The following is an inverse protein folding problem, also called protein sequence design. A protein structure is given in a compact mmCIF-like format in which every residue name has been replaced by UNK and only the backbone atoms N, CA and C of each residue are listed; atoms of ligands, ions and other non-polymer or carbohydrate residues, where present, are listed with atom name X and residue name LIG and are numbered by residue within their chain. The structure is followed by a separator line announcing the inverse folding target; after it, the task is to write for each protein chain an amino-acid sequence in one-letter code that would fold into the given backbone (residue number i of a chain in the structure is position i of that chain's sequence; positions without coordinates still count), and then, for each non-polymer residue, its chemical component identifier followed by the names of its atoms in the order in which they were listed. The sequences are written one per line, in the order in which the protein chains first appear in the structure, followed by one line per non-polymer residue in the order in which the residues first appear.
data_IF_331959869497
#
_entry.id   IF_331959869497
#
_cell.length_a   1.000
_cell.length_b   1.000
_cell.length_c   1.000
_cell.angle_alpha   90.00
_cell.angle_beta   90.00
_cell.angle_gamma   90.00
#
_symmetry.space_group_name_H-M   'P 1'
#
loop_
_entity.id
_entity.type
_entity.pdbx_description
1 polymer ?
#
# COMPACT_ATOMS: atom_id res chain seq x y z
N UNK A 1 -13.65 -23.00 21.23
CA UNK A 1 -12.17 -22.99 20.40
C UNK A 1 -11.92 -21.76 21.43
N UNK A 2 -10.65 -22.12 22.28
CA UNK A 2 -10.22 -20.93 23.24
C UNK A 2 -9.71 -19.93 22.45
N UNK A 3 -10.26 -18.96 23.40
CA UNK A 3 -10.29 -17.26 22.64
C UNK A 3 -8.42 -16.98 22.37
N UNK A 4 -7.41 -17.44 23.11
CA UNK A 4 -6.23 -17.41 23.00
C UNK A 4 -5.62 -17.88 21.36
N UNK A 5 -6.16 -19.31 21.16
CA UNK A 5 -6.30 -19.73 19.58
C UNK A 5 -5.97 -18.94 19.13
N UNK A 6 -7.70 -18.24 19.11
CA UNK A 6 -8.09 -17.61 18.03
C UNK A 6 -8.00 -16.45 17.85
N UNK A 7 -7.09 -15.61 18.76
CA UNK A 7 -6.12 -14.61 18.62
C UNK A 7 -4.67 -14.52 17.97
N UNK A 8 -4.21 -15.85 18.52
CA UNK A 8 -2.86 -16.41 17.70
C UNK A 8 -3.13 -16.74 16.27
N UNK A 9 -4.19 -17.70 15.67
CA UNK A 9 -4.62 -17.72 14.39
C UNK A 9 -4.34 -16.16 14.07
N UNK A 10 -5.40 -14.84 14.71
CA UNK A 10 -5.81 -13.95 13.86
C UNK A 10 -3.86 -12.78 13.73
N UNK A 11 -2.75 -13.08 14.48
CA UNK A 11 -1.86 -12.68 14.62
C UNK A 11 -0.86 -13.31 13.80
N UNK A 12 -0.76 -14.40 13.38
CA UNK A 12 -0.63 -15.71 12.18
C UNK A 12 -1.03 -14.72 11.05
N UNK A 13 -2.10 -14.13 10.54
CA UNK A 13 -2.89 -14.24 9.53
C UNK A 13 -2.19 -12.73 8.76
N UNK A 14 -1.83 -11.58 10.51
CA UNK A 14 -1.57 -10.40 9.85
C UNK A 14 0.23 -10.48 9.41
N UNK A 15 0.44 -11.46 10.11
CA UNK A 15 2.15 -11.50 10.10
C UNK A 15 2.41 -12.16 8.25
N UNK A 16 1.66 -13.00 8.13
CA UNK A 16 1.46 -13.39 6.71
C UNK A 16 1.00 -12.94 5.33
N UNK A 17 0.46 -11.55 5.96
CA UNK A 17 -0.39 -10.31 4.87
C UNK A 17 1.00 -9.52 4.96
N UNK A 18 1.67 -9.30 5.81
CA UNK A 18 2.44 -8.50 6.19
C UNK A 18 4.19 -8.85 5.34
N UNK A 19 4.66 -10.17 5.05
CA UNK A 19 5.34 -11.44 4.72
C UNK A 19 5.05 -11.27 3.25
N UNK A 20 3.84 -11.20 2.88
CA UNK A 20 3.44 -10.95 1.59
C UNK A 20 3.72 -9.67 0.61
N UNK A 21 3.00 -8.23 1.67
CA UNK A 21 3.25 -7.41 1.49
C UNK A 21 5.09 -6.83 1.58
N UNK A 22 5.78 -6.85 1.85
CA UNK A 22 7.29 -7.08 2.23
C UNK A 22 8.10 -7.95 0.83
N UNK A 23 7.78 -9.13 0.59
CA UNK A 23 7.83 -9.51 -0.80
C UNK A 23 7.39 -8.92 -1.85
N UNK A 24 6.36 -8.35 -2.27
CA UNK A 24 5.81 -7.29 -3.26
C UNK A 24 7.13 -6.29 -2.71
N UNK A 25 7.00 -5.74 -1.63
CA UNK A 25 8.07 -4.31 -1.38
C UNK A 25 9.59 -4.89 -2.56
N UNK A 26 9.76 -5.96 -2.40
CA UNK A 26 11.35 -5.99 -2.96
C UNK A 26 11.04 -6.27 -4.25
N UNK A 27 9.64 -6.59 -4.95
CA UNK A 27 9.97 -6.50 -6.98
C UNK A 27 9.70 -5.02 -7.36
N UNK A 28 10.13 -4.05 -6.10
CA UNK A 28 9.47 -2.30 -6.75
C UNK A 28 10.48 -1.96 -6.92
N UNK A 29 10.24 -1.44 -8.68
CA UNK A 29 11.55 -0.41 -9.02
C UNK A 29 11.28 0.92 -8.35
N UNK A 30 10.57 1.00 -8.11
CA UNK A 30 10.28 2.35 -7.36
C UNK A 30 9.24 2.33 -6.57
N UNK A 31 9.57 2.74 -5.03
CA UNK A 31 8.50 2.69 -3.83
C UNK A 31 7.70 4.28 -4.13
N UNK A 32 6.72 4.03 -4.30
CA UNK A 32 5.47 4.99 -4.10
C UNK A 32 5.88 6.17 -2.71
N UNK A 33 5.51 7.34 -2.73
CA UNK A 33 5.92 8.51 -1.41
C UNK A 33 4.70 8.43 -0.78
N UNK A 34 4.88 8.02 0.92
CA UNK A 34 3.90 8.21 1.40
C UNK A 34 3.32 9.02 2.57
N UNK A 35 2.97 10.14 2.02
CA UNK A 35 2.82 11.51 2.19
C UNK A 35 2.27 12.08 3.76
N UNK A 36 3.14 12.89 4.06
CA UNK A 36 2.76 13.26 5.69
C UNK A 36 1.65 12.78 6.20
N UNK A 37 0.49 13.43 6.04
CA UNK A 37 -0.93 12.92 6.57
C UNK A 37 -1.02 11.67 7.11
N UNK A 38 -0.80 10.95 6.15
CA UNK A 38 -0.80 9.55 5.77
C UNK A 38 -0.24 8.68 7.15
N UNK A 39 1.15 9.39 7.39
CA UNK A 39 1.93 9.34 8.33
C UNK A 39 1.38 9.58 9.87
N UNK A 40 1.39 10.60 9.81
CA UNK A 40 0.25 11.13 11.35
C UNK A 40 -1.21 10.18 11.30
N UNK A 41 -2.08 9.71 9.94
CA UNK A 41 -3.07 8.82 10.38
C UNK A 41 -2.77 8.08 10.93
N UNK A 42 -1.65 6.43 10.62
CA UNK A 42 -0.92 5.66 11.25
C UNK A 42 -0.81 5.84 12.29
N UNK A 43 -0.09 7.10 13.01
CA UNK A 43 0.34 6.81 14.08
C UNK A 43 -0.36 6.77 15.07
N UNK A 44 -2.41 8.04 14.77
CA UNK A 44 -3.29 7.71 14.94
C UNK A 44 -3.90 6.71 15.09
N UNK A 45 -3.97 5.75 14.19
CA UNK A 45 -4.49 4.25 13.90
C UNK A 45 -3.85 3.33 15.36
N UNK A 46 -2.45 3.63 15.38
CA UNK A 46 -1.87 2.52 15.96
C UNK A 46 -1.98 2.87 17.44
N UNK A 47 -2.60 4.41 17.93
CA UNK A 47 -2.77 4.81 19.30
C UNK A 47 -4.23 4.00 19.68
N UNK A 48 -5.16 4.29 18.53
CA UNK A 48 -6.30 3.67 18.92
C UNK A 48 -6.13 2.15 19.29
N UNK A 49 -5.03 1.55 18.46
CA UNK A 49 -5.13 -0.19 18.06
C UNK A 49 -4.94 -0.24 19.52
N UNK A 50 -3.91 0.03 20.13
CA UNK A 50 -2.92 -0.50 21.49
C UNK A 50 -4.04 -0.03 22.45
N UNK A 51 -4.85 1.24 22.90
CA UNK A 51 -5.80 1.72 23.42
C UNK A 51 -6.85 0.88 23.37
N UNK A 52 -7.42 0.44 22.57
CA UNK A 52 -8.15 -0.87 22.64
C UNK A 52 -7.77 -2.09 23.17
N UNK A 53 -6.73 -2.52 22.51
CA UNK A 53 -6.35 -3.98 23.01
C UNK A 53 -5.87 -3.91 24.70
N UNK A 54 -5.80 -2.44 25.32
CA UNK A 54 -5.76 -2.23 26.86
C UNK A 54 -7.52 -2.25 27.14
N UNK A 55 -8.34 -1.53 26.91
CA UNK A 55 -9.46 -1.91 27.21
C UNK A 55 -11.03 -2.86 26.97
N UNK A 56 -10.22 -3.95 26.31
CA UNK A 56 -10.77 -5.04 25.94
C UNK A 56 -10.48 -5.77 27.23
N UNK A 57 -9.13 -6.57 27.35
CA UNK A 57 -8.69 -7.15 28.28
C UNK A 57 -7.50 -7.03 28.98
N UNK A 58 -6.91 -6.38 28.18
CA UNK A 58 -5.50 -6.19 28.29
C UNK A 58 -4.64 -7.33 28.26
N UNK A 59 -4.72 -8.27 27.75
CA UNK A 59 -3.91 -9.71 28.03
C UNK A 59 -2.43 -9.60 26.98
N UNK A 60 -1.63 -10.05 27.00
CA UNK A 60 -0.46 -10.25 25.97
C UNK A 60 -1.18 -10.67 24.35
N UNK A 61 -1.71 -11.10 24.15
CA UNK A 61 -2.18 -11.87 22.49
C UNK A 61 -3.40 -10.55 21.97
N UNK A 62 -3.67 -9.86 23.11
CA UNK A 62 -4.50 -8.27 22.41
C UNK A 62 -3.63 -6.93 22.04
N UNK A 63 -2.49 -7.07 22.82
CA UNK A 63 -1.24 -6.23 22.29
C UNK A 63 -0.76 -7.32 21.20
N UNK A 64 -0.53 -8.35 21.01
CA UNK A 64 -0.24 -8.88 19.53
C UNK A 64 -0.99 -8.78 18.43
N UNK A 65 -2.12 -9.00 18.93
CA UNK A 65 -3.19 -8.72 17.60
C UNK A 65 -2.86 -7.55 17.02
N UNK A 66 -2.80 -6.35 17.99
CA UNK A 66 -3.10 -4.68 17.79
C UNK A 66 -1.49 -4.02 16.95
N UNK A 67 -0.44 -4.82 17.51
CA UNK A 67 0.71 -4.92 16.94
C UNK A 67 1.06 -5.58 15.78
N UNK A 68 0.62 -6.49 15.51
CA UNK A 68 0.94 -7.02 13.96
C UNK A 68 -0.50 -6.51 13.02
N UNK A 69 -1.29 -6.07 13.44
CA UNK A 69 -2.54 -5.25 12.64
C UNK A 69 -2.11 -3.81 12.44
N UNK A 70 -0.83 -3.36 13.31
CA UNK A 70 -0.43 -1.98 12.42
C UNK A 70 0.68 -2.82 12.04
N UNK A 71 1.41 -3.57 12.39
CA UNK A 71 2.73 -3.82 11.05
C UNK A 71 2.12 -4.13 9.61
N UNK A 72 0.75 -5.41 9.77
CA UNK A 72 0.07 -5.16 8.77
C UNK A 72 -0.60 -4.32 7.50
N UNK A 73 -0.80 -3.29 8.19
CA UNK A 73 -1.01 -1.81 7.68
C UNK A 73 -0.30 -0.79 7.06
N UNK A 74 1.17 -0.58 7.91
CA UNK A 74 2.23 -0.20 7.87
C UNK A 74 2.60 -0.66 6.03
N UNK A 75 2.81 -2.11 6.20
CA UNK A 75 3.70 -3.03 5.18
C UNK A 75 2.31 -2.44 3.92
N UNK A 76 1.66 -2.77 4.08
CA UNK A 76 0.31 -2.21 2.75
C UNK A 76 0.57 -1.24 2.07
N UNK A 77 0.88 0.46 2.78
CA UNK A 77 1.10 1.55 2.86
C UNK A 77 2.34 1.50 1.93
N UNK A 78 3.17 0.83 3.05
CA UNK A 78 5.01 1.13 2.40
C UNK A 78 5.26 0.04 1.42
N UNK A 79 4.45 -0.35 0.70
CA UNK A 79 4.68 -1.96 -0.28
C UNK A 79 3.89 -1.25 -1.62
N UNK A 80 3.76 0.00 -1.63
CA UNK A 80 2.91 0.18 -3.13
C UNK A 80 4.31 0.89 -4.07
N UNK A 81 3.87 1.21 -5.57
CA UNK A 81 4.92 1.60 -6.71
C UNK A 81 4.66 0.52 -7.82
N UNK A 82 5.77 1.27 -8.41
CA UNK A 82 6.01 0.49 -9.63
C UNK A 82 6.67 -0.71 -9.63
N UNK A 83 6.52 -1.86 -10.37
CA UNK A 83 6.96 -2.95 -10.88
C UNK A 83 7.37 -3.20 -11.84
N UNK A 84 8.26 -4.35 -12.16
CA UNK A 84 8.17 -5.03 -14.11
C UNK A 84 7.00 -5.86 -14.32
N UNK A 85 6.33 -6.17 -13.60
CA UNK A 85 5.01 -6.61 -13.68
C UNK A 85 3.89 -5.66 -13.86
N UNK A 86 3.96 -4.21 -13.52
CA UNK A 86 2.98 -3.77 -13.78
C UNK A 86 3.34 -2.50 -12.00
N UNK A 87 1.99 -2.02 -11.79
CA UNK A 87 1.82 -0.71 -10.60
C UNK A 87 1.32 -1.45 -9.31
N UNK A 88 1.59 -1.53 -8.33
CA UNK A 88 1.33 -2.04 -7.25
C UNK A 88 0.65 -0.98 -6.40
N UNK A 89 -0.45 -1.14 -5.95
CA UNK A 89 -1.55 -0.38 -5.17
C UNK A 89 -2.21 -0.95 -4.29
N UNK A 90 -2.48 0.43 -3.30
CA UNK A 90 -3.57 -0.58 -2.20
C UNK A 90 -5.35 -0.15 -2.97
N UNK A 91 -6.10 -1.18 -3.08
CA UNK A 91 -7.13 -0.84 -3.55
C UNK A 91 -8.32 -0.25 -2.03
N UNK A 92 -8.10 0.17 -1.52
CA UNK A 92 -8.96 0.82 -0.91
C UNK A 92 -9.90 -0.36 0.00
N UNK A 93 -10.27 -1.26 -0.72
CA UNK A 93 -11.43 -1.98 -0.11
C UNK A 93 -10.99 -3.38 0.60
N UNK A 94 -9.66 -3.68 0.35
CA UNK A 94 -8.87 -4.56 1.42
C UNK A 94 -7.38 -3.83 1.59
N UNK A 95 -7.02 -4.48 2.89
CA UNK A 95 -5.65 -3.91 3.18
C UNK A 95 -4.71 -4.83 2.11
N UNK A 96 -4.73 -5.84 1.42
CA UNK A 96 -4.38 -6.59 0.52
C UNK A 96 -3.81 -6.12 -0.28
N UNK A 97 -2.41 -5.89 -1.12
CA UNK A 97 -1.88 -4.87 -2.41
C UNK A 97 -2.09 -5.92 -3.61
N UNK A 98 -2.90 -5.26 -4.88
CA UNK A 98 -3.31 -5.58 -5.66
C UNK A 98 -2.07 -4.97 -6.94
N UNK A 99 -1.52 -5.92 -7.87
CA UNK A 99 -1.10 -5.39 -8.92
C UNK A 99 -1.64 -5.19 -10.16
N UNK A 100 -1.66 -3.78 -10.80
CA UNK A 100 -2.10 -3.64 -12.13
C UNK A 100 -1.23 -3.84 -13.50
N UNK A 101 -1.42 -4.82 -13.94
CA UNK A 101 -0.13 -5.37 -15.07
C UNK A 101 -0.32 -4.59 -15.61
N UNK A 102 0.76 -4.04 -16.23
CA UNK A 102 0.92 -2.27 -17.74
C UNK A 102 -0.01 -2.81 -18.58
N UNK A 103 0.05 -4.34 -19.34
CA UNK A 103 -1.50 -4.08 -20.50
C UNK A 103 -2.45 -4.05 -19.96
N UNK A 104 -3.00 -3.62 -18.65
CA UNK A 104 -4.28 -3.63 -18.40
C UNK A 104 -4.83 -2.06 -17.75
N UNK A 105 -3.73 -1.32 -18.06
CA UNK A 105 -3.64 -0.01 -17.79
C UNK A 105 -3.83 0.89 -18.95
N UNK A 106 -5.22 1.86 -18.83
CA UNK A 106 -5.56 2.50 -20.00
C UNK A 106 -4.76 3.91 -19.86
N UNK A 107 -4.46 4.87 -18.74
CA UNK A 107 -3.92 5.87 -19.14
C UNK A 107 -3.03 6.42 -17.57
N UNK A 108 -2.21 6.83 -18.08
CA UNK A 108 -1.02 7.14 -16.43
C UNK A 108 -0.91 8.76 -16.83
N UNK A 109 -1.56 9.46 -15.84
CA UNK A 109 -1.17 10.71 -15.91
C UNK A 109 -0.52 11.38 -14.69
N UNK A 110 0.51 11.90 -15.09
CA UNK A 110 1.82 12.34 -14.29
C UNK A 110 1.64 13.87 -14.13
N UNK A 111 0.86 14.50 -12.79
CA UNK A 111 1.04 15.91 -12.57
C UNK A 111 2.16 16.41 -11.80
N UNK A 112 3.03 17.67 -12.16
CA UNK A 112 3.55 17.99 -11.32
C UNK A 112 3.44 18.74 -10.12
N UNK A 113 4.43 18.30 -9.07
CA UNK A 113 4.23 18.40 -7.73
C UNK A 113 3.65 16.98 -7.01
N UNK A 114 4.20 15.76 -7.33
CA UNK A 114 3.92 14.62 -6.43
C UNK A 114 2.97 13.39 -6.96
N UNK A 115 2.52 13.54 -8.48
CA UNK A 115 1.20 12.65 -8.11
C UNK A 115 1.08 12.18 -9.79
N UNK A 116 1.69 10.58 -9.38
CA UNK A 116 1.06 10.07 -11.25
C UNK A 116 -0.42 8.95 -10.32
N UNK A 117 -1.47 9.84 -11.32
CA UNK A 117 -2.88 9.27 -11.40
C UNK A 117 -2.64 7.83 -12.04
N UNK A 118 -2.60 6.70 -12.43
CA UNK A 118 -2.55 5.78 -12.76
C UNK A 118 -4.36 5.45 -13.05
N UNK A 119 -4.94 5.60 -13.98
CA UNK A 119 -6.41 5.00 -14.52
C UNK A 119 -6.11 3.82 -15.49
N UNK A 120 -6.90 2.83 -14.51
CA UNK A 120 -6.44 1.20 -15.52
C UNK A 120 -8.30 1.27 -15.48
N UNK A 121 -8.79 0.05 -16.77
CA UNK A 121 -9.77 0.16 -17.14
C UNK A 121 -9.91 -1.59 -17.39
N UNK A 122 -10.17 -2.04 -15.86
CA UNK A 122 -11.00 -3.15 -15.76
C UNK A 122 -12.23 -3.10 -14.96
N UNK A 123 -12.25 -1.98 -14.03
CA UNK A 123 -12.79 -1.58 -13.57
C UNK A 123 -13.49 -0.09 -12.66
N UNK A 124 -13.33 0.85 -13.60
CA UNK A 124 -14.05 2.23 -12.48
C UNK A 124 -13.13 2.81 -10.96
N UNK A 125 -11.93 2.58 -11.26
CA UNK A 125 -11.15 3.28 -10.23
C UNK A 125 -9.63 3.92 -10.69
N UNK A 126 -9.91 5.14 -9.92
CA UNK A 126 -8.76 5.68 -10.27
C UNK A 126 -8.12 6.07 -9.13
N UNK A 127 -6.47 5.52 -9.59
CA UNK A 127 -5.16 5.22 -7.97
C UNK A 127 -4.68 6.77 -8.16
N UNK A 128 -4.68 7.33 -6.99
CA UNK A 128 -3.26 7.93 -6.86
C UNK A 128 -2.18 7.87 -5.87
N UNK A 129 -1.39 6.82 -6.73
CA UNK A 129 0.33 7.41 -6.03
C UNK A 129 0.92 8.39 -6.05
N UNK A 130 1.50 8.56 -4.99
CA UNK A 130 2.79 9.82 -4.72
C UNK A 130 4.15 9.43 -5.38
N UNK A 131 4.98 10.23 -5.60
CA UNK A 131 6.69 9.56 -5.84
C UNK A 131 7.12 10.38 -5.59
N UNK A 132 8.63 10.38 -5.39
CA UNK A 132 9.64 11.77 -5.07
C UNK A 132 9.76 12.33 -6.63
N UNK A 133 10.12 13.54 -6.69
CA UNK A 133 10.22 14.39 -7.97
C UNK A 133 11.78 13.47 -8.49
N UNK A 134 12.61 13.08 -7.68
CA UNK A 134 13.60 12.56 -8.29
C UNK A 134 13.74 11.18 -9.15
N UNK A 135 12.47 11.12 -9.13
CA UNK A 135 11.89 9.77 -9.94
C UNK A 135 10.99 9.77 -11.24
N UNK A 136 10.86 10.95 -11.26
CA UNK A 136 10.33 11.31 -12.18
C UNK A 136 10.32 10.84 -13.73
N UNK A 137 11.94 11.37 -14.40
CA UNK A 137 12.22 10.54 -15.49
C UNK A 137 12.56 9.34 -15.67
N UNK A 138 12.54 8.66 -14.61
CA UNK A 138 13.13 6.97 -14.14
C UNK A 138 11.12 6.58 -14.76
N UNK A 139 10.26 7.41 -13.97
CA UNK A 139 8.92 6.95 -14.51
C UNK A 139 8.36 7.24 -15.39
N UNK A 140 8.56 8.09 -15.93
CA UNK A 140 8.84 8.83 -17.98
C UNK A 140 9.10 7.56 -18.59
N UNK A 141 10.15 7.21 -18.71
CA UNK A 141 10.90 6.00 -19.35
C UNK A 141 10.19 4.84 -18.96
N UNK A 142 9.87 4.32 -18.06
CA UNK A 142 8.83 3.04 -17.63
C UNK A 142 7.71 3.42 -18.63
N UNK A 143 6.67 4.80 -19.00
CA UNK A 143 5.70 4.94 -19.39
C UNK A 143 5.56 5.05 -20.55
N UNK A 144 6.75 5.27 -21.49
CA UNK A 144 7.52 4.93 -22.97
C UNK A 144 7.26 3.45 -23.28
N UNK A 145 8.04 3.15 -22.33
CA UNK A 145 7.99 1.83 -22.75
C UNK A 145 6.89 1.19 -22.99
N UNK A 146 6.02 1.35 -22.01
CA UNK A 146 4.71 0.62 -22.11
C UNK A 146 3.78 1.34 -23.08
N UNK A 147 4.13 2.40 -23.65
CA UNK A 147 3.32 3.07 -24.43
C UNK A 147 2.08 3.46 -23.93
N UNK A 148 2.54 4.46 -22.97
CA UNK A 148 1.08 5.10 -21.93
C UNK A 148 0.83 6.05 -22.27
N UNK A 149 -0.22 7.11 -22.32
CA UNK A 149 -0.37 8.24 -22.67
C UNK A 149 -0.02 9.10 -21.52
N UNK A 150 1.14 10.02 -21.68
CA UNK A 150 1.42 10.50 -20.66
C UNK A 150 1.35 12.44 -21.28
N UNK A 151 -0.34 12.55 -20.34
CA UNK A 151 -0.66 13.83 -20.66
C UNK A 151 -0.19 14.65 -19.61
N UNK A 152 1.01 16.04 -19.76
CA UNK A 152 1.08 16.76 -18.67
C UNK A 152 0.35 17.97 -18.55
N UNK A 153 -0.90 17.60 -17.28
CA UNK A 153 -1.74 18.66 -17.27
C UNK A 153 -0.60 20.10 -16.81
N UNK A 154 -1.13 20.99 -17.56
CA UNK A 154 -0.33 22.34 -17.41
C UNK A 154 -0.81 23.20 -15.90
#
# INVERSE_FOLDING_TARGET
MDINIVGIIIVALFLLGTAFHLRKRKTLIITSYVKPMLKISLLIIAVIFISMAHLIRGETVDYLIALSAIGFMISSIYSQGISEEGVCYFTGKTFILSTAPWNSIKKATLSEGEILGIEFSGKTARFNQAYRGKDTEKILGILEEHNLDTEKEK
#
